data_IF_506068404032
#
_entry.id   IF_506068404032
#
_cell.length_a   1.000
_cell.length_b   1.000
_cell.length_c   1.000
_cell.angle_alpha   90.00
_cell.angle_beta   90.00
_cell.angle_gamma   90.00
#
_symmetry.space_group_name_H-M   'P 1'
#
loop_
_entity.id
_entity.type
_entity.pdbx_description
1 polymer ?
#
# COMPACT_ATOMS: atom_id res chain seq x y z
N UNK A 1 1.35 -7.57 -26.61
CA UNK A 1 2.65 -8.84 -26.79
C UNK A 1 3.90 -8.07 -26.17
N UNK A 2 4.15 -7.16 -27.05
CA UNK A 2 5.95 -6.72 -26.17
C UNK A 2 5.78 -5.80 -25.26
N UNK A 3 4.90 -5.20 -24.67
CA UNK A 3 5.19 -5.15 -23.69
C UNK A 3 5.22 -5.99 -22.07
N UNK A 4 4.71 -7.20 -22.31
CA UNK A 4 4.57 -8.30 -21.03
C UNK A 4 6.37 -8.69 -21.42
N UNK A 5 6.71 -8.89 -22.70
CA UNK A 5 8.28 -9.26 -22.95
C UNK A 5 9.11 -8.14 -22.09
N UNK A 6 8.85 -7.16 -22.44
CA UNK A 6 9.92 -6.21 -21.74
C UNK A 6 9.57 -6.60 -19.51
N UNK A 7 8.48 -6.59 -19.49
CA UNK A 7 8.18 -6.31 -18.06
C UNK A 7 8.54 -7.91 -17.50
N UNK A 8 8.22 -9.05 -18.34
CA UNK A 8 9.32 -10.26 -17.42
C UNK A 8 10.93 -10.48 -18.04
N UNK A 9 11.44 -9.82 -18.91
CA UNK A 9 12.95 -9.52 -18.94
C UNK A 9 13.17 -8.38 -17.74
N UNK A 10 12.24 -7.39 -17.20
CA UNK A 10 12.66 -6.40 -15.80
C UNK A 10 12.53 -7.76 -14.76
N UNK A 11 11.50 -8.18 -14.71
CA UNK A 11 11.25 -9.20 -13.61
C UNK A 11 12.67 -10.29 -13.55
N UNK A 12 12.85 -10.28 -14.06
CA UNK A 12 14.09 -12.03 -14.26
C UNK A 12 15.67 -10.78 -14.39
N UNK A 13 15.54 -9.55 -14.50
CA UNK A 13 16.68 -9.09 -14.44
C UNK A 13 16.98 -8.69 -12.92
N UNK A 14 15.80 -8.22 -11.99
CA UNK A 14 15.71 -7.48 -11.12
C UNK A 14 14.78 -8.79 -9.78
N UNK A 15 14.91 -10.26 -9.96
CA UNK A 15 14.08 -11.21 -9.33
C UNK A 15 13.63 -10.69 -7.78
N UNK A 16 14.41 -9.70 -7.05
CA UNK A 16 14.15 -10.06 -6.00
C UNK A 16 13.24 -8.49 -5.66
N UNK A 17 13.00 -7.95 -6.56
CA UNK A 17 11.94 -6.32 -6.67
C UNK A 17 11.02 -7.05 -6.60
N UNK A 18 9.97 -6.71 -5.86
CA UNK A 18 8.20 -6.81 -5.30
C UNK A 18 7.72 -6.21 -6.32
N UNK A 19 8.21 -4.60 -6.42
CA UNK A 19 7.78 -3.42 -7.03
C UNK A 19 7.19 -4.07 -8.53
N UNK A 20 8.71 -4.84 -9.55
CA UNK A 20 7.84 -5.17 -10.95
C UNK A 20 6.81 -6.27 -11.00
N UNK A 21 6.59 -6.95 -9.65
CA UNK A 21 5.62 -8.12 -10.14
C UNK A 21 4.56 -7.61 -9.31
N UNK A 22 4.19 -6.31 -8.63
CA UNK A 22 2.85 -5.79 -8.82
C UNK A 22 2.79 -5.14 -9.72
N UNK A 23 3.18 -4.45 -10.22
CA UNK A 23 3.47 -3.64 -11.68
C UNK A 23 2.76 -4.62 -12.54
N UNK A 24 3.16 -5.87 -13.09
CA UNK A 24 3.22 -6.55 -14.23
C UNK A 24 1.53 -7.21 -13.50
N UNK A 25 0.94 -7.21 -12.36
CA UNK A 25 0.04 -7.96 -11.59
C UNK A 25 -1.26 -6.70 -12.25
N UNK A 26 -1.04 -5.14 -12.23
CA UNK A 26 -1.63 -4.08 -12.46
C UNK A 26 -2.11 -3.87 -14.45
N UNK A 27 -0.82 -4.39 -15.04
CA UNK A 27 -1.18 -4.40 -16.15
C UNK A 27 -1.90 -5.41 -16.79
N UNK A 28 -1.69 -7.06 -16.15
CA UNK A 28 -2.65 -8.07 -16.60
C UNK A 28 -4.24 -7.39 -16.15
N UNK A 29 -4.29 -7.05 -14.73
CA UNK A 29 -5.38 -6.74 -13.96
C UNK A 29 -6.35 -5.43 -15.46
N UNK A 30 -5.41 -4.44 -16.20
CA UNK A 30 -5.87 -3.73 -17.15
C UNK A 30 -6.25 -4.00 -18.62
N UNK A 31 -5.87 -5.33 -19.13
CA UNK A 31 -6.55 -6.35 -19.92
C UNK A 31 -7.08 -7.44 -19.98
N UNK A 32 -6.97 -8.26 -18.90
CA UNK A 32 -8.16 -9.11 -18.64
C UNK A 32 -8.15 -9.61 -16.74
N UNK A 33 -9.30 -8.83 -16.04
CA UNK A 33 -9.42 -9.04 -14.49
C UNK A 33 -9.41 -10.49 -14.28
N UNK A 34 -9.84 -11.38 -15.60
CA UNK A 34 -9.64 -12.68 -14.71
C UNK A 34 -8.69 -13.77 -15.35
N UNK A 35 -7.42 -12.74 -15.64
CA UNK A 35 -6.29 -13.34 -15.73
C UNK A 35 -5.76 -14.14 -14.46
N UNK A 36 -5.26 -15.66 -14.64
CA UNK A 36 -5.20 -16.15 -13.47
C UNK A 36 -3.72 -15.81 -12.73
N UNK A 37 -3.03 -15.42 -13.49
CA UNK A 37 -1.23 -14.90 -13.05
C UNK A 37 -1.21 -13.87 -11.94
N UNK A 38 -2.59 -12.57 -12.09
CA UNK A 38 -2.62 -11.55 -11.29
C UNK A 38 -1.60 -12.14 -9.91
N UNK A 39 -2.73 -12.75 -9.39
CA UNK A 39 -3.18 -13.36 -8.25
C UNK A 39 -1.01 -13.64 -7.91
N UNK A 40 -0.70 -14.62 -8.58
CA UNK A 40 0.39 -15.05 -8.82
C UNK A 40 1.65 -14.20 -8.76
N UNK A 41 1.56 -12.84 -8.99
CA UNK A 41 2.24 -11.79 -9.10
C UNK A 41 2.09 -11.16 -8.24
N UNK A 42 0.80 -10.87 -7.40
CA UNK A 42 0.80 -9.99 -6.32
C UNK A 42 1.00 -10.91 -5.06
N UNK A 43 1.00 -12.22 -5.44
CA UNK A 43 1.77 -13.14 -4.06
C UNK A 43 3.28 -12.96 -4.30
N UNK A 44 3.89 -12.98 -5.32
CA UNK A 44 5.29 -12.89 -5.31
C UNK A 44 5.95 -11.62 -5.06
N UNK A 45 5.17 -10.09 -5.40
CA UNK A 45 4.88 -8.90 -5.19
C UNK A 45 5.63 -9.01 -3.51
N UNK A 46 4.08 -9.83 -2.43
CA UNK A 46 4.07 -9.49 -1.13
C UNK A 46 5.65 -10.11 -0.61
N UNK A 47 5.79 -11.56 -0.95
CA UNK A 47 6.74 -12.51 -0.50
C UNK A 47 8.39 -11.32 -0.73
N UNK A 48 8.41 -11.14 -1.94
CA UNK A 48 9.55 -9.94 -1.94
C UNK A 48 9.48 -8.58 -1.79
N UNK A 49 8.42 -8.37 -0.87
CA UNK A 49 8.30 -6.75 -0.49
C UNK A 49 7.84 -5.38 -1.67
N UNK A 50 7.12 -5.31 -2.05
CA UNK A 50 6.93 -3.99 -2.77
C UNK A 50 7.10 -3.14 -1.79
N UNK A 51 7.74 -1.65 -2.42
CA UNK A 51 7.84 -0.70 -1.83
C UNK A 51 6.67 0.71 -2.33
N UNK A 52 6.96 1.11 -3.42
CA UNK A 52 6.36 1.95 -4.33
C UNK A 52 4.85 0.99 -4.97
N UNK A 53 4.75 0.04 -5.19
CA UNK A 53 3.45 -0.59 -5.32
C UNK A 53 2.69 -1.26 -3.98
N UNK A 54 1.42 -1.28 -3.93
CA UNK A 54 0.36 -1.33 -3.26
C UNK A 54 -0.20 -3.22 -3.94
N UNK A 55 0.61 -4.19 -3.39
CA UNK A 55 -0.44 -5.39 -3.95
C UNK A 55 -1.94 -5.24 -3.54
N UNK A 56 -1.98 -4.97 -2.36
CA UNK A 56 -3.44 -5.28 -1.91
C UNK A 56 -4.67 -3.87 -2.57
N UNK A 57 -3.82 -2.72 -2.80
CA UNK A 57 -4.79 -1.63 -3.48
C UNK A 57 -5.12 -2.67 -5.21
N UNK A 58 -4.01 -3.19 -5.88
CA UNK A 58 -4.17 -3.58 -7.08
C UNK A 58 -5.65 -5.34 -6.35
N UNK A 59 -5.17 -5.92 -5.28
CA UNK A 59 -6.54 -7.11 -5.06
C UNK A 59 -8.21 -6.13 -4.71
N UNK A 60 -8.00 -5.09 -4.10
CA UNK A 60 -8.78 -4.19 -4.05
C UNK A 60 -9.70 -4.04 -5.43
N UNK A 61 -9.78 -3.77 -7.05
CA UNK A 61 -9.86 -3.43 -7.91
C UNK A 61 -10.60 -5.04 -8.57
N UNK A 62 -10.06 -5.83 -8.01
CA UNK A 62 -11.11 -7.58 -8.02
C UNK A 62 -11.66 -7.85 -7.16
N UNK A 63 -12.01 -7.07 -6.07
CA UNK A 63 -12.55 -7.72 -4.71
C UNK A 63 -14.02 -7.89 -5.02
N UNK A 64 -14.21 -9.60 -4.76
CA UNK A 64 -15.61 -10.16 -4.99
C UNK A 64 -16.84 -9.22 -4.56
N UNK A 65 -16.65 -8.45 -3.32
CA UNK A 65 -17.76 -7.75 -2.76
C UNK A 65 -16.90 -6.46 -1.82
N UNK A 66 -17.82 -5.79 -1.49
CA UNK A 66 -17.33 -4.44 -0.68
C UNK A 66 -17.20 -4.90 0.77
N UNK A 67 -16.91 -5.96 1.42
CA UNK A 67 -16.16 -5.86 2.49
C UNK A 67 -14.70 -6.50 2.85
N UNK A 68 -14.88 -6.66 1.38
CA UNK A 68 -13.11 -7.52 0.98
C UNK A 68 -12.62 -6.12 0.51
N UNK A 69 -13.05 -5.56 -0.13
CA UNK A 69 -12.37 -4.09 -1.01
C UNK A 69 -12.04 -3.35 -0.06
N UNK A 70 -13.33 -3.30 1.03
CA UNK A 70 -12.60 -2.15 2.12
C UNK A 70 -11.70 -2.72 2.85
N UNK A 71 -11.55 -3.98 3.34
CA UNK A 71 -10.49 -4.66 4.24
C UNK A 71 -8.99 -4.64 3.15
N UNK A 72 -8.64 -4.80 1.92
CA UNK A 72 -7.84 -4.52 1.36
C UNK A 72 -7.37 -2.65 1.26
N UNK A 73 -7.88 -2.15 0.67
CA UNK A 73 -8.30 -0.83 0.91
C UNK A 73 -7.41 -0.51 2.42
N UNK A 74 -8.23 -0.80 3.24
CA UNK A 74 -7.30 -0.23 5.11
C UNK A 74 -6.14 -1.33 4.93
N UNK A 75 -5.40 -2.20 4.52
CA UNK A 75 -3.90 -2.93 4.48
C UNK A 75 -3.62 -2.34 3.32
N UNK A 76 -3.79 -1.36 2.47
CA UNK A 76 -2.79 -0.92 0.96
C UNK A 76 -1.96 0.06 1.37
N UNK A 77 -2.28 0.73 2.27
CA UNK A 77 -1.38 1.99 2.95
C UNK A 77 -0.52 1.30 3.60
N UNK A 78 1.22 1.38 3.19
CA UNK A 78 2.36 0.87 4.28
C UNK A 78 1.99 1.40 5.82
N UNK A 79 2.31 0.22 7.02
CA UNK A 79 1.89 0.98 8.10
C UNK A 79 3.20 1.82 8.44
N UNK A 80 2.62 3.16 9.35
CA UNK A 80 3.76 3.82 9.98
C UNK A 80 4.46 2.89 11.13
N UNK A 81 5.90 2.59 10.58
CA UNK A 81 6.91 2.26 11.71
C UNK A 81 7.16 2.94 12.63
N UNK A 82 6.21 2.76 13.43
CA UNK A 82 6.50 3.43 15.29
C UNK A 82 7.21 2.67 15.83
N UNK A 83 8.27 3.45 15.69
CA UNK A 83 9.81 2.87 15.91
C UNK A 83 9.50 2.87 17.87
N UNK A 84 9.32 1.80 17.96
CA UNK A 84 9.14 1.62 19.66
C UNK A 84 10.10 1.60 20.49
N UNK A 85 10.88 2.46 20.29
CA UNK A 85 12.22 2.92 21.03
C UNK A 85 12.11 2.54 22.38
N UNK A 86 12.94 1.14 22.37
CA UNK A 86 13.29 0.71 24.14
C UNK A 86 14.15 1.61 24.95
N UNK A 87 14.32 3.15 24.03
CA UNK A 87 15.34 4.01 24.99
C UNK A 87 14.84 4.43 26.14
N UNK A 88 13.46 4.63 26.28
CA UNK A 88 12.59 4.87 27.77
C UNK A 88 13.07 3.88 28.65
N UNK A 89 13.02 2.29 28.24
CA UNK A 89 13.40 1.47 29.35
C UNK A 89 15.08 1.52 29.48
N UNK A 90 16.42 1.70 28.82
CA UNK A 90 17.42 1.87 28.93
C UNK A 90 17.41 3.40 29.47
N UNK A 91 17.23 4.28 29.83
CA UNK A 91 17.49 5.94 30.03
C UNK A 91 16.83 6.11 31.22
N UNK A 92 15.81 5.90 32.07
CA UNK A 92 15.31 6.03 33.49
C UNK A 92 14.29 7.03 33.07
N UNK A 93 13.46 6.77 32.08
CA UNK A 93 12.10 7.42 31.41
C UNK A 93 12.83 8.86 30.47
N UNK A 94 14.25 9.34 30.39
CA UNK A 94 14.38 9.89 28.85
C UNK A 94 14.73 9.34 27.56
N UNK A 95 13.54 8.87 26.90
CA UNK A 95 13.27 8.81 25.17
C UNK A 95 13.61 9.96 24.77
N UNK A 96 14.95 9.48 23.41
CA UNK A 96 14.95 11.09 22.72
C UNK A 96 14.10 10.70 21.53
N UNK A 97 12.92 11.31 21.54
CA UNK A 97 12.15 10.98 20.00
C UNK A 97 12.77 11.90 19.00
N UNK A 98 13.41 10.70 18.08
CA UNK A 98 13.81 11.04 16.89
C UNK A 98 12.82 11.56 15.44
N UNK A 99 12.13 12.70 15.80
CA UNK A 99 11.46 13.21 14.95
C UNK A 99 12.03 14.02 14.03
N UNK A 100 12.33 13.52 12.75
CA UNK A 100 12.69 13.99 11.59
C UNK A 100 11.94 14.73 11.24
N UNK A 101 12.68 16.12 11.05
CA UNK A 101 12.17 17.21 10.88
C UNK A 101 11.63 17.32 9.22
N UNK A 102 9.96 17.74 9.45
CA UNK A 102 9.36 17.63 8.02
C UNK A 102 10.28 17.89 6.81
N UNK A 103 11.34 19.21 6.74
CA UNK A 103 12.02 19.09 5.76
C UNK A 103 13.22 17.97 5.44
N UNK A 104 13.60 16.87 6.52
CA UNK A 104 14.92 16.19 6.42
C UNK A 104 13.82 14.65 6.16
N UNK A 105 12.41 14.82 6.06
CA UNK A 105 11.40 13.45 5.55
C UNK A 105 12.39 13.31 4.33
N UNK A 106 12.50 12.11 4.41
CA UNK A 106 12.66 11.03 2.37
C UNK A 106 11.48 11.79 1.67
N UNK A 107 11.09 12.22 0.92
CA UNK A 107 9.58 12.30 0.12
C UNK A 107 9.17 11.02 0.24
N UNK A 108 8.12 11.66 0.84
CA UNK A 108 6.76 10.24 1.40
C UNK A 108 6.68 9.95 0.00
N UNK A 109 5.65 8.33 -0.29
CA UNK A 109 5.38 8.04 -1.34
C UNK A 109 4.26 9.01 -2.20
N UNK A 110 4.22 10.25 -1.73
CA UNK A 110 2.91 11.28 -2.49
C UNK A 110 1.51 10.67 -1.97
N UNK A 111 0.74 11.84 -2.54
CA UNK A 111 -0.52 11.89 -2.14
C UNK A 111 -1.29 10.32 -2.71
N UNK A 112 -0.67 9.66 -4.26
CA UNK A 112 -0.77 8.18 -4.48
C UNK A 112 -1.10 7.14 -3.80
N UNK A 113 0.04 7.48 -2.71
CA UNK A 113 -0.35 5.96 -2.11
C UNK A 113 -1.30 6.33 -0.80
N UNK A 114 -1.86 7.41 -0.62
CA UNK A 114 -3.11 7.61 -0.23
C UNK A 114 -3.95 7.27 -0.87
N UNK A 115 -4.05 7.00 -2.06
CA UNK A 115 -5.58 7.07 -2.58
C UNK A 115 -6.63 5.65 -1.89
N UNK A 116 -6.28 4.63 -1.70
CA UNK A 116 -6.73 3.41 -1.10
C UNK A 116 -7.57 4.32 0.09
N UNK A 117 -6.87 4.80 0.92
CA UNK A 117 -7.70 5.27 2.39
C UNK A 117 -8.61 6.35 1.90
N UNK A 118 -8.44 7.19 0.72
CA UNK A 118 -9.34 8.35 0.14
C UNK A 118 -10.72 7.38 -0.68
N UNK A 119 -10.39 6.33 -1.15
CA UNK A 119 -11.50 5.67 -1.37
C UNK A 119 -11.85 4.78 -0.01
N UNK A 120 -11.43 4.08 0.82
CA UNK A 120 -12.22 3.26 1.58
C UNK A 120 -12.79 4.43 3.01
N UNK A 121 -12.38 5.83 2.81
CA UNK A 121 -13.55 6.83 3.28
C UNK A 121 -14.70 7.26 2.59
N UNK A 122 -14.65 7.32 0.89
CA UNK A 122 -15.78 7.57 0.22
C UNK A 122 -16.61 5.82 0.06
N UNK A 123 -15.98 5.21 0.52
CA UNK A 123 -17.06 3.93 0.67
C UNK A 123 -17.61 4.30 2.04
N UNK A 124 -17.24 3.99 3.56
CA UNK A 124 -17.87 4.52 4.88
C UNK A 124 -19.14 5.39 4.15
N UNK A 125 -18.59 6.49 3.86
CA UNK A 125 -19.75 7.86 3.58
C UNK A 125 -20.49 7.33 2.62
N UNK A 126 -20.42 6.83 1.24
CA UNK A 126 -21.36 6.34 0.94
C UNK A 126 -22.75 5.11 1.38
N UNK A 127 -21.83 4.04 2.52
CA UNK A 127 -22.67 3.82 3.53
C UNK A 127 -23.41 4.02 4.79
N UNK A 128 -23.20 5.15 4.81
CA UNK A 128 -23.81 6.34 5.90
C UNK A 128 -23.07 5.57 7.21
N UNK A 129 -22.11 5.29 7.17
CA UNK A 129 -20.81 5.28 7.90
C UNK A 129 -19.97 6.35 8.38
N UNK A 130 -20.56 7.00 8.94
CA UNK A 130 -20.16 8.80 9.02
C UNK A 130 -18.83 8.60 10.13
N UNK A 131 -18.94 8.00 11.28
CA UNK A 131 -17.73 7.99 12.12
C UNK A 131 -16.69 7.33 11.63
N UNK A 132 -17.36 6.49 10.84
CA UNK A 132 -15.66 5.48 10.10
C UNK A 132 -15.27 6.63 8.63
N UNK A 133 -15.86 7.13 7.98
CA UNK A 133 -15.46 7.83 7.14
C UNK A 133 -14.49 8.80 7.94
N UNK A 134 -14.82 9.51 9.11
CA UNK A 134 -14.22 10.91 9.17
C UNK A 134 -12.90 10.21 10.23
N UNK A 135 -12.95 8.76 10.68
CA UNK A 135 -11.89 8.20 11.47
C UNK A 135 -10.51 8.00 10.63
N UNK A 136 -11.24 7.24 9.22
CA UNK A 136 -9.77 7.47 7.90
C UNK A 136 -9.78 8.75 7.57
N UNK A 137 -10.48 9.95 7.17
CA UNK A 137 -10.16 10.83 7.08
C UNK A 137 -9.16 11.95 7.83
N UNK A 138 -9.38 11.63 9.09
CA UNK A 138 -8.36 12.02 9.99
C UNK A 138 -7.38 11.53 10.05
N UNK A 139 -6.82 10.17 10.16
CA UNK A 139 -5.96 9.15 9.92
C UNK A 139 -5.03 9.56 8.24
N UNK A 140 -5.60 10.32 7.23
CA UNK A 140 -5.20 10.61 5.87
C UNK A 140 -4.26 11.72 6.80
N UNK A 141 -4.99 12.91 7.04
CA UNK A 141 -4.50 14.13 7.58
C UNK A 141 -3.44 14.17 8.45
N UNK A 142 -2.86 12.97 9.33
CA UNK A 142 -2.04 13.52 10.72
C UNK A 142 -0.87 12.43 9.53
N UNK A 143 -1.03 11.81 8.25
CA UNK A 143 -0.12 11.48 7.87
C UNK A 143 0.81 12.16 6.60
N UNK A 144 0.53 13.42 6.56
CA UNK A 144 0.43 14.93 5.64
C UNK A 144 1.79 15.57 6.72
#
# INVERSE_FOLDING_TARGET
AAAFDWMDRAARAARTNGDYYASRARARLALDPADPLIEIDLRLAELLGARYESPNAIRAEIAPDEETRRRLWANAVPPLVVAQNFEGVGYAGRGVGFWIAPSMRPPGVGLAVLQPWVALAESYAAAGEVEAAEAVRRAIAERQ
#
